data_IF_843460840406
#
_entry.id   IF_843460840406
#
_cell.length_a   1.000
_cell.length_b   1.000
_cell.length_c   1.000
_cell.angle_alpha   90.00
_cell.angle_beta   90.00
_cell.angle_gamma   90.00
#
_symmetry.space_group_name_H-M   'P 1'
#
loop_
_entity.id
_entity.type
_entity.pdbx_description
1 polymer ?
#
# COMPACT_ATOMS: atom_id res chain seq x y z
N UNK A 1 4.00 -19.60 -2.06
CA UNK A 1 3.58 -18.50 -1.80
C UNK A 1 2.53 -17.70 -2.27
N UNK A 2 1.10 -17.69 -2.21
CA UNK A 2 0.37 -17.43 -2.89
C UNK A 2 -0.09 -15.48 -2.34
N UNK A 3 0.34 -14.89 -3.76
CA UNK A 3 0.02 -13.20 -3.20
C UNK A 3 -1.48 -12.90 -4.37
N UNK A 4 -2.18 -12.31 -3.65
CA UNK A 4 -3.65 -12.20 -4.16
C UNK A 4 -3.36 -10.49 -4.24
N UNK A 5 -4.07 -9.85 -5.22
CA UNK A 5 -3.79 -8.09 -5.12
C UNK A 5 -5.71 -7.87 -5.79
N UNK A 6 -6.42 -7.28 -4.85
CA UNK A 6 -7.22 -6.74 -5.45
C UNK A 6 -7.99 -4.74 -5.54
N UNK A 7 -8.31 -4.26 -6.46
CA UNK A 7 -8.62 -3.33 -6.35
C UNK A 7 -9.86 -2.56 -6.14
N UNK A 8 -10.10 -1.97 -5.41
CA UNK A 8 -11.66 -1.22 -4.73
C UNK A 8 -11.47 0.35 -5.17
N UNK A 9 -12.53 0.31 -6.29
CA UNK A 9 -13.18 1.94 -5.82
C UNK A 9 -13.46 2.60 -5.02
N UNK A 10 -13.14 3.25 -4.36
CA UNK A 10 -14.25 3.88 -3.30
C UNK A 10 -15.06 5.07 -3.26
N UNK A 11 -14.60 5.80 -4.23
CA UNK A 11 -15.40 7.01 -4.67
C UNK A 11 -14.32 7.71 -6.03
N UNK A 12 -15.08 8.76 -6.33
CA UNK A 12 -14.56 9.13 -7.84
C UNK A 12 -12.91 9.17 -7.57
N UNK A 13 -12.38 9.63 -6.47
CA UNK A 13 -11.28 10.50 -6.67
C UNK A 13 -9.97 9.43 -5.44
N UNK A 14 -11.13 8.41 -5.23
CA UNK A 14 -9.99 7.33 -4.36
C UNK A 14 -10.15 5.41 -4.72
N UNK A 15 -8.48 5.22 -4.97
CA UNK A 15 -8.92 4.23 -4.77
C UNK A 15 -7.74 3.18 -3.97
N UNK A 16 -8.96 2.37 -3.60
CA UNK A 16 -8.06 1.11 -2.59
C UNK A 16 -7.03 -0.11 -3.23
N UNK A 17 -6.02 -0.18 -2.80
CA UNK A 17 -5.22 -1.95 -3.04
C UNK A 17 -5.10 -2.34 -2.33
N UNK A 18 -5.78 -3.77 -2.14
CA UNK A 18 -5.65 -5.04 -1.10
C UNK A 18 -4.67 -5.88 -1.40
N UNK A 19 -3.59 -5.69 -1.25
CA UNK A 19 -2.32 -7.15 -0.92
C UNK A 19 -2.54 -8.30 -0.34
N UNK A 20 -2.32 -9.38 -0.23
CA UNK A 20 -2.61 -10.81 0.30
C UNK A 20 -1.86 -11.47 0.20
N UNK A 21 -0.82 -11.75 1.19
CA UNK A 21 0.40 -12.46 1.24
C UNK A 21 0.23 -13.68 2.38
N UNK A 22 -0.34 -15.10 1.59
CA UNK A 22 -0.43 -16.32 2.37
C UNK A 22 1.12 -16.57 2.87
N UNK A 23 1.22 -16.61 4.19
CA UNK A 23 2.63 -17.37 4.17
C UNK A 23 2.69 -19.01 4.50
N UNK A 24 2.89 -19.78 3.72
CA UNK A 24 3.03 -21.03 3.89
C UNK A 24 4.02 -21.83 5.51
N UNK A 25 3.38 -22.24 6.11
CA UNK A 25 3.83 -22.62 6.91
C UNK A 25 5.16 -23.55 7.20
N UNK A 26 6.07 -23.51 7.11
CA UNK A 26 7.51 -24.37 7.92
C UNK A 26 7.01 -24.19 9.21
N UNK A 27 7.17 -25.57 9.73
CA UNK A 27 7.37 -25.85 11.06
C UNK A 27 6.05 -25.29 12.09
N UNK A 28 4.47 -25.71 11.01
CA UNK A 28 3.13 -25.50 11.95
C UNK A 28 3.05 -24.03 12.22
N UNK A 29 3.28 -22.80 11.89
CA UNK A 29 2.70 -21.78 11.86
C UNK A 29 2.24 -21.18 10.31
N UNK A 30 1.36 -20.60 10.50
CA UNK A 30 0.32 -20.28 9.42
C UNK A 30 0.03 -18.81 9.71
N UNK A 31 0.52 -17.83 8.61
CA UNK A 31 0.42 -16.52 8.78
C UNK A 31 -0.32 -15.96 7.37
N UNK A 32 -0.76 -14.90 7.90
CA UNK A 32 -1.17 -13.97 6.64
C UNK A 32 -0.80 -12.27 6.92
N UNK A 33 -0.27 -11.74 5.15
CA UNK A 33 -0.01 -10.13 5.62
C UNK A 33 -1.00 -9.65 4.54
N UNK A 34 -2.11 -8.74 5.17
CA UNK A 34 -2.94 -8.20 4.69
C UNK A 34 -2.06 -6.53 4.28
N UNK A 35 -2.14 -6.00 3.45
CA UNK A 35 -1.28 -4.72 2.68
C UNK A 35 -2.38 -3.95 2.24
N UNK A 36 -3.02 -3.18 2.89
CA UNK A 36 -4.19 -2.07 2.14
C UNK A 36 -3.45 -0.73 1.52
N UNK A 37 -3.70 -0.18 0.34
CA UNK A 37 -2.66 1.08 -0.02
C UNK A 37 -4.09 1.74 -0.56
N UNK A 38 -4.95 3.02 0.30
CA UNK A 38 -5.63 3.59 -0.21
C UNK A 38 -4.92 4.94 -1.07
N UNK A 39 -5.26 5.12 -2.08
CA UNK A 39 -4.73 6.65 -2.88
C UNK A 39 -6.11 6.85 -3.49
N UNK A 40 -6.09 8.48 -2.39
CA UNK A 40 -6.51 9.77 -2.60
C UNK A 40 -6.11 10.89 -3.45
N UNK A 41 -6.17 11.22 -4.14
CA UNK A 41 -6.06 11.83 -5.35
C UNK A 41 -6.21 13.32 -5.22
N UNK A 42 -6.83 13.52 -4.20
CA UNK A 42 -7.15 14.96 -3.80
C UNK A 42 -6.35 15.28 -2.51
N UNK A 43 -5.82 14.08 -2.16
CA UNK A 43 -5.04 14.62 -0.60
C UNK A 43 -3.68 13.75 -0.61
N UNK A 44 -3.78 12.08 -0.13
CA UNK A 44 -2.62 11.63 -0.29
C UNK A 44 -3.09 10.43 -0.41
N UNK A 45 -1.65 9.66 0.26
CA UNK A 45 -2.00 7.97 0.08
C UNK A 45 -1.74 7.36 1.61
N UNK A 46 -2.56 6.11 1.67
CA UNK A 46 -2.92 5.80 3.62
C UNK A 46 -2.34 4.23 2.87
N UNK A 47 -1.17 4.12 3.77
CA UNK A 47 -0.85 2.49 3.93
C UNK A 47 -1.69 2.12 5.06
N UNK A 48 -1.51 0.70 5.03
CA UNK A 48 -2.19 -0.09 6.27
C UNK A 48 -1.50 -1.54 5.77
N UNK A 49 -0.79 -1.95 7.22
CA UNK A 49 -0.16 -3.30 7.37
C UNK A 49 -0.89 -3.86 8.44
N UNK A 50 -1.49 -4.98 8.26
CA UNK A 50 -1.95 -5.56 9.18
C UNK A 50 -1.44 -7.49 8.71
N UNK A 51 -0.62 -7.53 9.80
CA UNK A 51 -0.09 -9.10 9.75
C UNK A 51 -1.03 -9.83 11.41
N UNK A 52 -1.65 -10.83 10.69
CA UNK A 52 -1.99 -11.94 11.69
C UNK A 52 -0.93 -13.37 11.45
N UNK A 53 -0.44 -13.51 12.75
CA UNK A 53 0.38 -14.58 12.77
C UNK A 53 -0.54 -15.79 13.79
N UNK A 54 -0.63 -17.07 13.31
CA UNK A 54 -1.49 -17.68 13.99
C UNK A 54 -0.09 -18.86 14.41
N UNK A 55 0.00 -19.31 15.26
CA UNK A 55 0.34 -20.17 15.80
C UNK A 55 0.00 -21.49 15.58
N UNK A 56 0.27 -22.51 14.48
CA UNK A 56 -0.73 -23.59 14.30
C UNK A 56 -0.46 -24.98 15.15
N UNK A 57 -1.38 -25.06 15.90
CA UNK A 57 -1.57 -26.14 16.54
C UNK A 57 -0.96 -27.90 16.24
N UNK A 58 0.62 -27.96 16.29
CA UNK A 58 1.21 -28.89 15.62
C UNK A 58 1.40 -29.67 16.53
N UNK A 59 0.34 -30.49 17.64
CA UNK A 59 0.46 -31.56 18.77
C UNK A 59 0.16 -30.86 20.42
N UNK A 60 -1.20 -31.50 20.72
CA UNK A 60 -1.22 -32.38 21.80
C UNK A 60 -1.75 -31.37 23.24
N UNK A 61 -1.31 -30.14 23.59
CA UNK A 61 -2.04 -29.13 24.28
C UNK A 61 -3.56 -28.32 24.05
N UNK A 62 -4.57 -28.67 24.70
CA UNK A 62 -5.73 -27.93 24.95
C UNK A 62 -5.70 -26.93 25.96
N UNK A 63 -4.61 -25.33 25.06
CA UNK A 63 -4.56 -24.47 25.77
C UNK A 63 -4.42 -23.17 24.47
N UNK A 64 -4.98 -22.21 24.50
CA UNK A 64 -4.97 -21.06 23.49
C UNK A 64 -4.38 -20.71 22.60
N UNK A 65 -4.12 -21.08 21.44
CA UNK A 65 -3.18 -20.44 20.40
C UNK A 65 -3.39 -18.91 20.92
N UNK A 66 -2.12 -18.28 21.04
CA UNK A 66 -2.11 -17.23 21.08
C UNK A 66 -1.64 -16.64 19.64
N UNK A 67 -2.88 -15.89 19.27
CA UNK A 67 -2.10 -15.30 17.90
C UNK A 67 -2.24 -13.87 18.38
N UNK A 68 -0.96 -13.50 17.31
CA UNK A 68 -0.37 -11.91 17.23
C UNK A 68 -1.01 -11.40 16.44
N UNK A 69 -1.91 -10.34 16.00
CA UNK A 69 -2.04 -9.09 15.12
C UNK A 69 -1.60 -7.88 15.46
N UNK A 70 -0.44 -7.56 14.60
CA UNK A 70 -0.22 -6.31 14.79
C UNK A 70 -0.70 -5.32 13.34
N UNK A 71 -0.86 -4.32 13.70
CA UNK A 71 -1.46 -3.42 12.96
C UNK A 71 -0.32 -2.04 12.89
N UNK A 72 -0.12 -1.81 11.52
CA UNK A 72 0.65 -0.20 11.46
C UNK A 72 0.00 0.27 10.03
N UNK A 73 0.07 2.07 10.83
CA UNK A 73 -0.24 2.65 9.78
C UNK A 73 0.98 3.48 9.05
N UNK A 74 0.88 3.96 7.93
CA UNK A 74 1.95 4.90 7.25
C UNK A 74 0.65 5.72 6.37
N UNK A 75 0.60 7.16 6.53
CA UNK A 75 0.59 8.03 5.69
C UNK A 75 1.56 9.01 5.02
N UNK A 76 1.65 9.24 3.74
CA UNK A 76 2.51 9.25 2.68
C UNK A 76 1.74 10.29 1.87
N UNK A 77 2.05 11.52 1.90
CA UNK A 77 1.69 12.70 0.73
C UNK A 77 2.70 12.51 -0.25
N UNK A 78 1.77 12.27 -1.68
CA UNK A 78 2.64 12.29 -2.95
C UNK A 78 3.79 12.97 -3.51
N UNK A 79 4.12 13.93 -2.80
CA UNK A 79 5.06 14.71 -2.68
C UNK A 79 6.43 14.07 -1.99
N UNK A 80 6.02 13.30 -1.13
CA UNK A 80 7.50 12.47 -0.54
C UNK A 80 7.82 11.30 -1.06
N UNK A 81 6.92 10.81 -2.43
CA UNK A 81 7.49 9.48 -2.94
C UNK A 81 8.71 10.07 -3.87
N UNK A 82 9.66 8.55 -3.86
CA UNK A 82 10.57 8.66 -4.54
C UNK A 82 10.41 8.95 -5.91
N UNK A 83 9.33 8.36 -6.82
CA UNK A 83 8.99 8.16 -8.26
C UNK A 83 7.67 8.79 -8.26
N UNK A 84 6.88 9.22 -8.88
CA UNK A 84 5.33 9.09 -9.40
C UNK A 84 5.14 8.13 -10.39
N UNK A 85 5.98 6.83 -10.24
CA UNK A 85 5.67 6.00 -11.37
C UNK A 85 4.23 5.30 -10.50
N UNK A 86 4.15 5.04 -9.65
CA UNK A 86 3.46 3.90 -8.72
C UNK A 86 2.08 5.01 -8.73
N UNK A 87 2.08 6.87 -8.04
CA UNK A 87 0.77 7.26 -8.36
C UNK A 87 0.04 7.50 -9.84
N UNK A 88 1.00 7.64 -10.96
CA UNK A 88 0.30 7.25 -12.19
C UNK A 88 -0.27 6.16 -12.77
N UNK A 89 0.15 5.08 -12.06
CA UNK A 89 -0.25 3.43 -12.03
C UNK A 89 -2.03 3.91 -12.09
N UNK A 90 -1.60 4.24 -10.40
CA UNK A 90 -3.28 3.80 -9.90
C UNK A 90 -4.42 4.88 -10.08
N UNK A 91 -3.60 6.17 -10.79
CA UNK A 91 -4.51 7.14 -11.53
C UNK A 91 -5.02 6.37 -12.65
N UNK A 92 -3.97 6.17 -13.31
CA UNK A 92 -4.49 5.08 -14.71
C UNK A 92 -6.08 4.40 -14.26
N UNK A 93 -5.09 3.63 -13.61
CA UNK A 93 -6.10 2.41 -12.91
C UNK A 93 -7.67 2.79 -12.26
N UNK A 94 -7.48 3.64 -11.67
CA UNK A 94 -8.91 4.35 -10.99
C UNK A 94 -9.66 5.03 -11.84
N UNK A 95 -9.24 5.31 -13.18
CA UNK A 95 -9.90 6.40 -14.49
C UNK A 95 -10.46 4.78 -15.21
N UNK A 96 -9.84 3.91 -15.55
CA UNK A 96 -10.05 2.94 -16.03
C UNK A 96 -11.51 1.78 -15.84
N UNK A 97 -11.64 2.04 -14.24
CA UNK A 97 -12.53 1.67 -13.15
C UNK A 97 -13.67 2.36 -12.63
N UNK A 98 -13.71 3.75 -14.09
CA UNK A 98 -14.63 4.43 -14.02
C UNK A 98 -14.77 5.82 -12.55
N UNK A 99 -13.26 6.13 -12.08
CA UNK A 99 -13.23 7.31 -11.22
C UNK A 99 -13.02 8.55 -12.29
N UNK A 100 -13.00 9.56 -11.42
CA UNK A 100 -12.71 11.30 -12.02
C UNK A 100 -11.56 11.36 -11.56
N UNK A 101 -10.41 11.38 -10.95
CA UNK A 101 -9.77 11.91 -10.26
C UNK A 101 -9.17 12.98 -11.17
N UNK A 102 -8.28 14.12 -10.22
CA UNK A 102 -7.95 15.19 -10.75
C UNK A 102 -6.78 14.87 -11.84
N UNK A 103 -6.30 16.01 -12.67
CA UNK A 103 -5.01 15.51 -13.76
C UNK A 103 -4.13 15.37 -13.21
N UNK A 104 -3.44 14.28 -13.61
CA UNK A 104 -2.22 13.96 -12.80
C UNK A 104 -0.98 14.80 -12.47
N UNK A 105 -0.96 15.89 -13.14
CA UNK A 105 -0.28 16.65 -13.17
C UNK A 105 -0.05 17.70 -12.14
N UNK A 106 -1.79 17.43 -11.57
CA UNK A 106 -2.08 18.52 -10.18
C UNK A 106 -1.01 17.51 -9.17
N UNK A 107 -1.84 16.16 -8.90
CA UNK A 107 -1.60 15.13 -8.20
C UNK A 107 -0.28 15.69 -8.34
N UNK A 108 0.57 15.63 -9.10
CA UNK A 108 1.91 15.05 -8.79
C UNK A 108 3.02 16.49 -8.65
N UNK A 109 1.95 17.70 -8.88
CA UNK A 109 2.96 18.99 -9.08
C UNK A 109 4.24 19.37 -7.68
N UNK A 110 3.94 18.79 -6.53
CA UNK A 110 4.95 18.90 -5.58
C UNK A 110 6.24 18.54 -5.59
N UNK A 111 6.36 16.98 -6.41
CA UNK A 111 7.20 16.05 -6.47
C UNK A 111 8.32 16.50 -7.97
N UNK A 112 7.91 17.36 -9.00
CA UNK A 112 8.66 18.11 -9.64
C UNK A 112 9.92 19.24 -9.27
N UNK A 113 9.48 19.24 -8.19
CA UNK A 113 10.11 20.70 -7.34
C UNK A 113 11.19 19.90 -6.41
N UNK A 114 11.21 18.77 -5.82
CA UNK A 114 12.28 18.37 -5.18
C UNK A 114 13.59 17.95 -6.24
N UNK A 115 12.70 17.16 -7.32
CA UNK A 115 13.61 16.87 -8.60
C UNK A 115 14.37 17.88 -9.31
N UNK A 116 14.31 18.97 -9.11
CA UNK A 116 14.74 19.98 -9.86
C UNK A 116 15.90 20.62 -8.68
N UNK A 117 16.16 20.02 -7.24
CA UNK A 117 16.89 20.87 -6.48
C UNK A 117 17.70 19.99 -6.14
N UNK A 118 17.53 18.59 -6.20
CA UNK A 118 18.55 17.79 -6.70
C UNK A 118 19.50 17.63 -7.77
N UNK A 119 19.82 18.37 -8.93
CA UNK A 119 19.70 18.12 -10.18
C UNK A 119 21.12 19.56 -10.18
N UNK A 120 21.28 20.24 -9.17
CA UNK A 120 22.23 21.24 -9.61
C UNK A 120 23.72 21.04 -8.77
N UNK A 121 24.49 20.71 -9.78
CA UNK A 121 26.09 20.82 -9.57
C UNK A 121 26.45 21.93 -9.19
N UNK A 122 26.79 22.41 -7.76
CA UNK A 122 27.03 23.49 -7.83
C UNK A 122 28.84 24.01 -8.32
N UNK A 123 28.88 24.84 -9.53
CA UNK A 123 29.85 25.23 -10.23
C UNK A 123 30.36 26.64 -9.33
N UNK A 124 31.33 26.58 -8.42
CA UNK A 124 31.46 27.86 -7.81
C UNK A 124 33.23 27.73 -6.93
#
# INVERSE_FOLDING_TARGET
MDTEQSFVVENDYTLSVVTTRKLDGMNGFAGSTVITRTFNFLAQQVTTHVRDVALGNSGGYKTGGAGSISTAIEQQHFDEFRSDAEIRLMHAQLKDKGGSPPPIEEVTRGMVKKSAVLSAPGKG
#
